data_IF_641617251250
#
_entry.id   IF_641617251250
#
_cell.length_a   1.000
_cell.length_b   1.000
_cell.length_c   1.000
_cell.angle_alpha   90.00
_cell.angle_beta   90.00
_cell.angle_gamma   90.00
#
_symmetry.space_group_name_H-M   'P 1'
#
loop_
_entity.id
_entity.type
_entity.pdbx_description
1 polymer ?
#
# COMPACT_ATOMS: atom_id res chain seq x y z
N UNK A 1 11.35 -16.71 11.60
CA UNK A 1 10.95 -16.49 10.68
C UNK A 1 9.61 -15.49 10.57
N UNK A 2 9.57 -14.14 10.51
CA UNK A 2 8.53 -13.29 10.53
C UNK A 2 7.72 -13.09 8.79
N UNK A 3 6.81 -14.34 9.43
CA UNK A 3 6.04 -14.60 7.96
C UNK A 3 5.86 -12.85 6.85
N UNK A 4 5.59 -13.13 5.92
CA UNK A 4 5.36 -12.28 4.41
C UNK A 4 4.47 -11.83 4.90
N UNK A 5 4.11 -10.50 4.59
CA UNK A 5 3.10 -9.69 4.25
C UNK A 5 1.83 -10.38 2.92
N UNK A 6 0.58 -10.89 3.50
CA UNK A 6 0.04 -11.05 2.22
C UNK A 6 -0.36 -9.65 1.37
N UNK A 7 -0.34 -9.58 0.31
CA UNK A 7 -1.34 -8.88 -1.38
C UNK A 7 -2.44 -8.53 -0.29
N UNK A 8 -3.47 -9.05 0.15
CA UNK A 8 -4.38 -9.12 0.95
C UNK A 8 -4.58 -8.16 2.04
N UNK A 9 -3.89 -8.61 2.72
CA UNK A 9 -3.68 -7.38 3.74
C UNK A 9 -3.05 -5.89 3.59
N UNK A 10 -1.82 -6.15 2.83
CA UNK A 10 -1.64 -4.33 2.83
C UNK A 10 -3.14 -3.86 1.74
N UNK A 11 -3.89 -4.46 0.61
CA UNK A 11 -4.98 -3.63 -0.33
C UNK A 11 -5.45 -3.55 1.50
N UNK A 12 -6.30 -4.62 2.21
CA UNK A 12 -6.54 -3.79 3.72
C UNK A 12 -6.33 -2.77 4.24
N UNK A 13 -5.02 -2.74 4.13
CA UNK A 13 -4.44 -1.77 5.46
C UNK A 13 -4.82 -0.36 4.50
N UNK A 14 -4.69 -0.12 3.17
CA UNK A 14 -4.60 0.86 2.15
C UNK A 14 -6.13 1.24 1.98
N UNK A 15 -7.01 0.37 1.83
CA UNK A 15 -8.63 1.06 1.89
C UNK A 15 -9.05 1.42 3.23
N UNK A 16 -8.78 0.66 4.38
CA UNK A 16 -8.87 1.77 5.41
C UNK A 16 -8.32 2.75 5.50
N UNK A 17 -6.81 3.05 4.97
CA UNK A 17 -6.65 4.63 5.18
C UNK A 17 -7.01 5.07 4.21
N UNK A 18 -8.17 4.95 2.87
CA UNK A 18 -8.32 5.84 1.94
C UNK A 18 -9.83 5.90 2.90
N UNK A 19 -10.54 4.97 3.47
CA UNK A 19 -11.98 4.88 3.96
C UNK A 19 -11.62 6.45 4.93
N UNK A 20 -10.71 6.30 6.32
CA UNK A 20 -10.29 7.11 7.32
C UNK A 20 -10.04 8.49 6.49
N UNK A 21 -9.34 8.77 5.92
CA UNK A 21 -9.10 10.07 4.86
C UNK A 21 -10.52 10.82 4.48
N UNK A 22 -11.50 9.82 3.73
CA UNK A 22 -12.38 9.84 3.11
C UNK A 22 -13.86 10.65 4.05
N UNK A 23 -14.11 9.95 5.01
CA UNK A 23 -14.48 10.27 6.40
C UNK A 23 -13.93 11.52 7.37
N UNK A 24 -12.80 11.85 6.62
CA UNK A 24 -12.54 13.22 6.80
C UNK A 24 -11.38 13.41 8.48
N UNK A 25 -11.51 11.82 8.95
CA UNK A 25 -11.22 11.69 10.14
C UNK A 25 -9.31 11.39 10.08
N UNK A 26 -8.87 11.68 9.25
CA UNK A 26 -7.20 11.58 9.11
C UNK A 26 -6.78 13.01 8.35
N UNK A 27 -6.21 13.49 8.83
CA UNK A 27 -4.73 14.67 8.16
C UNK A 27 -4.03 14.27 7.24
N UNK A 28 -3.92 14.58 5.67
CA UNK A 28 -2.84 14.23 5.19
C UNK A 28 -1.49 13.85 6.07
N UNK A 29 -1.07 14.66 6.75
CA UNK A 29 0.26 14.50 7.30
C UNK A 29 0.03 13.39 7.86
N UNK A 30 -1.06 12.52 8.85
CA UNK A 30 -1.07 11.37 9.22
C UNK A 30 -1.21 10.27 8.06
N UNK A 31 -2.28 10.11 7.43
CA UNK A 31 -1.86 9.25 6.26
C UNK A 31 -0.59 9.03 5.43
N UNK A 32 0.47 10.60 5.37
CA UNK A 32 1.70 10.16 5.03
C UNK A 32 2.65 9.35 5.72
N UNK A 33 2.06 9.40 7.41
CA UNK A 33 2.84 8.88 8.78
C UNK A 33 2.15 7.09 8.25
N UNK A 34 0.99 6.85 8.73
CA UNK A 34 0.77 5.32 8.80
C UNK A 34 1.10 4.50 7.29
N UNK A 35 0.92 4.95 6.12
CA UNK A 35 1.46 5.10 4.96
C UNK A 35 2.86 4.81 4.93
N UNK A 36 3.55 5.56 5.21
CA UNK A 36 5.12 5.14 5.83
C UNK A 36 5.37 3.77 6.93
N UNK A 37 4.78 3.57 7.60
CA UNK A 37 4.64 2.33 8.36
C UNK A 37 4.38 1.45 7.53
N UNK A 38 3.51 1.34 6.74
CA UNK A 38 3.12 -0.07 6.16
C UNK A 38 4.22 -0.03 4.77
N UNK A 39 4.67 0.79 4.53
CA UNK A 39 5.81 0.40 3.79
C UNK A 39 7.35 -0.18 4.35
N UNK A 40 6.94 0.51 5.27
CA UNK A 40 8.59 -0.58 6.38
C UNK A 40 8.24 -1.63 6.81
N UNK A 41 6.93 -2.17 6.93
CA UNK A 41 7.15 -3.02 7.48
C UNK A 41 6.95 -3.99 6.55
N UNK A 42 6.11 -3.86 5.13
CA UNK A 42 6.29 -4.35 3.62
C UNK A 42 8.06 -4.75 3.34
N UNK A 43 8.75 -3.54 3.94
CA UNK A 43 10.47 -4.02 3.59
C UNK A 43 10.70 -4.70 3.94
N UNK A 44 10.54 -4.48 5.29
CA UNK A 44 11.04 -5.97 6.55
C UNK A 44 10.36 -7.13 6.33
N UNK A 45 9.19 -7.49 5.74
CA UNK A 45 8.75 -8.36 6.18
C UNK A 45 8.83 -9.11 4.44
N UNK A 46 8.68 -8.25 3.69
CA UNK A 46 8.26 -8.44 2.07
C UNK A 46 7.16 -8.82 1.74
N UNK A 47 6.85 -8.62 0.50
CA UNK A 47 5.38 -9.14 0.20
C UNK A 47 5.25 -10.99 -0.16
N UNK A 48 4.40 -11.55 -0.03
CA UNK A 48 4.32 -12.95 -0.44
C UNK A 48 3.32 -12.81 -1.53
N UNK A 49 3.73 -12.06 -2.60
CA UNK A 49 2.61 -12.24 -4.20
C UNK A 49 4.09 -12.20 -5.32
N UNK A 50 3.81 -12.72 -6.52
CA UNK A 50 4.05 -12.63 -7.15
C UNK A 50 4.32 -11.05 -8.34
N UNK A 51 5.48 -10.48 -8.52
CA UNK A 51 5.93 -9.17 -9.17
C UNK A 51 4.34 -8.83 -10.15
N UNK A 52 4.19 -9.66 -10.80
CA UNK A 52 3.03 -9.66 -11.68
C UNK A 52 1.85 -9.20 -10.92
N UNK A 53 1.47 -10.02 -9.62
CA UNK A 53 0.26 -9.84 -9.03
C UNK A 53 0.38 -8.67 -8.16
N UNK A 54 1.13 -8.05 -7.74
CA UNK A 54 1.91 -7.19 -6.66
C UNK A 54 1.62 -5.83 -8.15
N UNK A 55 1.57 -5.82 -8.78
CA UNK A 55 1.79 -4.80 -10.10
C UNK A 55 0.20 -4.48 -10.52
N UNK A 56 -0.65 -5.78 -10.90
CA UNK A 56 -1.88 -5.44 -11.03
C UNK A 56 -2.68 -5.07 -9.96
N UNK A 57 -2.50 -5.54 -8.17
CA UNK A 57 -3.49 -5.09 -7.30
C UNK A 57 -3.24 -3.36 -7.19
N UNK A 58 -1.83 -3.35 -7.36
CA UNK A 58 -1.44 -1.86 -7.58
C UNK A 58 -2.23 -0.97 -8.50
N UNK A 59 -2.60 -1.55 -9.90
CA UNK A 59 -3.26 -0.88 -10.41
C UNK A 59 -4.56 -0.86 -10.42
N UNK A 60 -5.28 -2.27 -10.06
CA UNK A 60 -6.23 -2.00 -9.40
C UNK A 60 -6.90 -0.96 -8.49
N UNK A 61 -6.35 -0.73 -7.34
CA UNK A 61 -6.22 -0.37 -6.77
C UNK A 61 -5.86 1.48 -6.96
N UNK A 62 -5.09 1.94 -7.90
CA UNK A 62 -5.43 3.35 -8.30
C UNK A 62 -6.40 3.66 -9.43
N UNK A 63 -7.40 2.41 -9.95
CA UNK A 63 -8.56 2.75 -10.91
C UNK A 63 -9.84 2.77 -10.14
N UNK A 64 -9.65 2.12 -9.10
CA UNK A 64 -10.62 2.35 -7.92
C UNK A 64 -10.71 3.60 -7.00
N UNK A 65 -9.97 4.11 -7.24
CA UNK A 65 -9.18 5.33 -6.95
C UNK A 65 -8.67 4.72 -4.90
N UNK A 66 -8.73 4.02 -4.55
CA UNK A 66 -7.72 4.11 -3.01
C UNK A 66 -6.62 4.39 -3.01
N UNK A 67 -5.73 4.28 -4.18
CA UNK A 67 -4.64 5.20 -3.94
C UNK A 67 -4.51 5.38 -4.66
N UNK A 68 -3.32 7.05 -4.77
CA UNK A 68 -3.01 7.98 -5.73
C UNK A 68 -1.98 7.76 -6.80
N UNK A 69 -1.44 8.01 -7.89
CA UNK A 69 -0.46 7.74 -8.52
C UNK A 69 0.42 8.12 -8.08
N UNK A 70 1.09 9.05 -7.11
CA UNK A 70 2.31 9.25 -6.56
C UNK A 70 2.52 8.08 -5.60
N UNK A 71 1.70 7.75 -4.64
CA UNK A 71 1.29 6.51 -3.73
C UNK A 71 1.99 4.93 -4.59
N UNK A 72 1.07 4.59 -5.60
CA UNK A 72 1.30 3.73 -6.47
C UNK A 72 2.72 3.48 -6.58
N UNK A 73 3.27 4.77 -7.32
CA UNK A 73 4.98 4.92 -7.65
C UNK A 73 5.95 4.71 -6.48
N UNK A 74 5.58 4.99 -5.39
CA UNK A 74 6.17 4.86 -3.93
C UNK A 74 6.52 3.56 -3.99
N UNK A 75 4.91 2.38 -3.98
CA UNK A 75 5.26 1.48 -3.72
C UNK A 75 5.84 0.90 -4.45
N UNK A 76 5.85 0.52 -5.85
CA UNK A 76 6.74 -0.13 -7.00
C UNK A 76 7.97 0.25 -6.27
N UNK A 77 8.54 1.18 -6.48
CA UNK A 77 10.23 1.40 -6.05
C UNK A 77 10.34 0.83 -5.19
N UNK A 78 9.38 0.43 -3.86
CA UNK A 78 10.18 0.32 -2.27
C UNK A 78 9.83 -1.33 -3.00
N UNK A 79 9.11 -2.23 -3.11
CA UNK A 79 9.02 -3.37 -3.60
C UNK A 79 9.84 -3.82 -4.73
N UNK A 80 10.82 -2.46 -5.80
CA UNK A 80 11.42 -3.37 -6.82
C UNK A 80 11.23 -3.63 -8.02
N UNK A 81 9.74 -3.32 -8.57
CA UNK A 81 8.99 -3.59 -9.52
C UNK A 81 9.51 -2.44 -10.52
N UNK A 82 10.35 -1.25 -10.12
CA UNK A 82 10.87 -0.43 -10.89
C UNK A 82 12.24 -0.05 -10.92
#
# INVERSE_FOLDING_TARGET
MAGSISIERLVQELDKLKAEMDAGALQHSEYDQRLSRVIAELRERGIDADRAKITATLEELLERGTIVPSVKTHLEKRLGLV
#
